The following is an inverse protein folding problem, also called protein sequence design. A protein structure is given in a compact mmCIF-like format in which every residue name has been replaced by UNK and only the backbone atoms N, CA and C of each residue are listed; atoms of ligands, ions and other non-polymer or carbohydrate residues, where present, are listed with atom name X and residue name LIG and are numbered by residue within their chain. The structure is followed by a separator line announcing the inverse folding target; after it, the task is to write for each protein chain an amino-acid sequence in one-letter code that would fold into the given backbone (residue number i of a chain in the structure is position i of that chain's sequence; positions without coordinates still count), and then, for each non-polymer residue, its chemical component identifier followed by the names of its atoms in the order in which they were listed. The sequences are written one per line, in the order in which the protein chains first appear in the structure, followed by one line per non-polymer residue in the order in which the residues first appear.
data_IF_974200886867
#
_entry.id   IF_974200886867
#
_cell.length_a   1.000
_cell.length_b   1.000
_cell.length_c   1.000
_cell.angle_alpha   90.00
_cell.angle_beta   90.00
_cell.angle_gamma   90.00
#
_symmetry.space_group_name_H-M   'P 1'
#
loop_
_entity.id
_entity.type
_entity.pdbx_description
1 polymer ?
#
# COMPACT_ATOMS: atom_id res chain seq x y z
N UNK A 1 -24.42 -13.64 -27.86
CA UNK A 1 -23.25 -13.12 -28.20
C UNK A 1 -23.10 -12.05 -27.07
N UNK A 2 -23.86 -11.50 -26.13
CA UNK A 2 -23.89 -10.97 -24.90
C UNK A 2 -23.13 -11.49 -23.81
N UNK A 3 -23.27 -12.60 -23.70
CA UNK A 3 -22.65 -13.24 -22.19
C UNK A 3 -21.82 -13.54 -22.54
N UNK A 4 -21.37 -13.93 -23.83
CA UNK A 4 -19.72 -14.24 -23.84
C UNK A 4 -19.17 -13.59 -24.21
N UNK A 5 -19.02 -12.17 -23.91
CA UNK A 5 -18.87 -10.99 -23.66
C UNK A 5 -18.38 -10.30 -22.30
N UNK A 6 -19.29 -10.62 -21.72
CA UNK A 6 -19.34 -10.76 -20.11
C UNK A 6 -18.78 -11.33 -19.75
N UNK A 7 -18.18 -12.83 -20.32
CA UNK A 7 -17.53 -13.98 -19.29
C UNK A 7 -16.34 -13.14 -20.08
N UNK A 8 -15.53 -12.17 -21.44
CA UNK A 8 -14.25 -11.86 -21.43
C UNK A 8 -14.17 -10.99 -20.58
N UNK A 9 -15.14 -10.09 -20.19
CA UNK A 9 -14.89 -9.04 -19.36
C UNK A 9 -14.50 -9.44 -17.91
N UNK A 10 -15.27 -10.66 -17.20
CA UNK A 10 -14.89 -11.23 -16.00
C UNK A 10 -13.67 -11.57 -15.49
N UNK A 11 -13.11 -12.52 -16.81
CA UNK A 11 -12.15 -13.17 -16.63
C UNK A 11 -10.68 -12.16 -17.02
N UNK A 12 -11.12 -11.54 -18.03
CA UNK A 12 -9.92 -10.81 -18.29
C UNK A 12 -9.57 -9.16 -17.63
N UNK A 13 -10.82 -9.03 -17.00
CA UNK A 13 -10.28 -7.42 -16.34
C UNK A 13 -10.82 -7.62 -15.05
N UNK A 14 -12.20 -8.00 -14.42
CA UNK A 14 -12.79 -8.18 -13.00
C UNK A 14 -11.88 -9.05 -12.41
N UNK A 15 -11.33 -10.57 -12.98
CA UNK A 15 -10.57 -11.07 -11.50
C UNK A 15 -9.12 -10.19 -11.81
N UNK A 16 -8.44 -10.00 -12.63
CA UNK A 16 -7.15 -9.65 -12.61
C UNK A 16 -7.06 -8.26 -11.79
N UNK A 17 -7.81 -7.23 -12.04
CA UNK A 17 -7.92 -6.03 -10.91
C UNK A 17 -8.47 -6.56 -9.82
N UNK A 18 -9.42 -7.51 -9.43
CA UNK A 18 -10.23 -7.51 -8.02
C UNK A 18 -9.10 -8.90 -7.48
N UNK A 19 -7.28 -9.09 -7.75
CA UNK A 19 -6.95 -10.24 -7.29
C UNK A 19 -6.11 -9.06 -6.75
N UNK A 20 -5.16 -8.26 -7.57
CA UNK A 20 -4.48 -7.09 -7.47
C UNK A 20 -4.63 -6.31 -6.58
N UNK A 21 -6.30 -5.64 -6.19
CA UNK A 21 -6.97 -4.58 -5.25
C UNK A 21 -7.04 -5.52 -3.96
N UNK A 22 -7.60 -6.88 -3.86
CA UNK A 22 -7.44 -7.61 -2.87
C UNK A 22 -6.04 -7.54 -2.03
N UNK A 23 -5.24 -7.85 -3.01
CA UNK A 23 -3.91 -8.29 -2.27
C UNK A 23 -3.11 -6.90 -1.96
N UNK A 24 -3.05 -5.86 -2.68
CA UNK A 24 -2.77 -4.44 -2.27
C UNK A 24 -3.66 -4.14 -1.03
N UNK A 25 -5.14 -4.55 -0.87
CA UNK A 25 -5.56 -4.12 0.66
C UNK A 25 -5.31 -4.74 1.96
N UNK A 26 -5.29 -5.85 1.24
CA UNK A 26 -4.25 -7.07 2.59
C UNK A 26 -2.78 -6.99 2.98
N UNK A 27 -2.37 -6.36 2.28
CA UNK A 27 -0.53 -5.72 1.99
C UNK A 27 -0.94 -4.15 3.36
N UNK A 28 -1.80 -3.66 3.11
CA UNK A 28 -2.06 -2.15 3.30
C UNK A 28 -2.34 -2.83 5.00
N UNK A 29 -3.29 -3.37 5.33
CA UNK A 29 -3.76 -3.80 6.68
C UNK A 29 -2.89 -4.11 7.35
N UNK A 30 -1.96 -5.14 6.95
CA UNK A 30 -0.59 -5.81 7.45
C UNK A 30 0.36 -5.25 8.04
N UNK A 31 0.92 -4.29 6.78
CA UNK A 31 2.30 -3.61 6.43
C UNK A 31 1.58 -2.51 7.24
N UNK A 32 0.24 -1.50 8.10
CA UNK A 32 -0.25 -0.30 9.25
C UNK A 32 0.24 -1.23 9.93
N UNK A 33 -0.21 -2.22 10.40
CA UNK A 33 -0.12 -2.81 11.91
C UNK A 33 1.16 -2.82 12.36
N UNK A 34 1.84 -3.53 11.34
CA UNK A 34 3.07 -3.81 11.52
C UNK A 34 3.91 -2.62 11.81
N UNK A 35 4.10 -1.71 10.96
CA UNK A 35 4.36 -0.09 10.97
C UNK A 35 4.52 0.41 12.20
N UNK A 36 3.27 0.31 12.58
CA UNK A 36 2.78 0.89 14.46
C UNK A 36 3.04 0.44 14.99
N UNK A 37 3.15 -1.11 15.09
CA UNK A 37 4.05 -1.70 15.88
C UNK A 37 5.64 -1.34 16.35
N UNK A 38 6.23 -1.46 15.14
CA UNK A 38 7.58 -0.76 15.28
C UNK A 38 7.44 0.47 15.69
N UNK A 39 7.27 1.13 15.14
CA UNK A 39 7.22 2.89 15.54
C UNK A 39 7.10 3.02 17.31
N UNK A 40 5.94 2.20 17.79
CA UNK A 40 5.67 2.30 19.36
C UNK A 40 7.06 1.59 20.01
N UNK A 41 7.36 0.42 19.31
CA UNK A 41 8.41 -0.37 20.41
C UNK A 41 9.85 0.46 20.17
N UNK A 42 10.19 1.28 18.87
CA UNK A 42 11.28 2.37 18.86
C UNK A 42 10.83 3.71 19.35
N UNK A 43 10.26 4.19 19.88
CA UNK A 43 9.77 5.99 20.46
C UNK A 43 10.82 6.47 20.62
N UNK A 44 11.16 7.24 20.18
CA UNK A 44 12.15 8.57 20.42
C UNK A 44 13.94 7.81 20.00
N UNK A 45 13.61 6.80 19.02
CA UNK A 45 15.18 5.93 17.93
C UNK A 45 15.21 6.93 17.12
N UNK A 46 16.66 7.43 16.36
CA UNK A 46 16.88 8.42 15.46
C UNK A 46 16.61 7.73 14.47
N UNK A 47 16.46 6.35 14.39
CA UNK A 47 16.91 5.18 13.27
C UNK A 47 14.77 5.98 12.72
N UNK A 48 13.98 5.78 13.40
CA UNK A 48 12.20 6.00 13.44
C UNK A 48 12.43 7.86 12.65
N UNK A 49 13.09 8.71 13.20
CA UNK A 49 13.26 9.53 12.41
C UNK A 49 13.76 9.84 10.68
N UNK A 50 14.75 8.89 10.88
CA UNK A 50 15.70 8.71 9.38
C UNK A 50 14.56 8.16 8.59
N UNK A 51 13.62 6.48 9.09
CA UNK A 51 12.72 6.23 8.60
C UNK A 51 11.59 7.07 7.86
N UNK A 52 11.22 7.95 8.21
CA UNK A 52 10.17 9.47 8.49
C UNK A 52 10.29 10.02 7.66
N UNK A 53 11.59 10.73 7.62
CA UNK A 53 12.54 11.59 6.12
C UNK A 53 12.04 11.85 5.19
N UNK A 54 11.62 12.41 4.62
CA UNK A 54 11.11 12.76 3.02
C UNK A 54 12.56 13.11 2.86
N UNK A 55 13.31 12.38 1.33
CA UNK A 55 14.57 12.27 1.01
C UNK A 55 14.70 13.30 0.19
N UNK A 56 13.06 13.92 -0.21
CA UNK A 56 13.28 14.61 -1.47
C UNK A 56 12.68 16.31 -1.01
N UNK A 57 12.23 16.31 0.23
CA UNK A 57 11.74 17.37 0.80
C UNK A 57 13.16 18.37 0.56
N UNK A 58 13.58 19.47 -0.29
CA UNK A 58 14.55 20.45 -0.46
C UNK A 58 14.48 21.40 0.47
N UNK A 59 15.40 22.26 0.98
CA UNK A 59 15.34 23.31 1.90
C UNK A 59 13.79 23.94 2.56
N UNK A 60 13.64 24.32 3.49
CA UNK A 60 12.14 24.75 3.42
C UNK A 60 12.77 26.19 3.97
N UNK A 61 12.56 26.95 2.93
CA UNK A 61 12.60 28.67 2.68
C UNK A 61 11.99 29.12 3.81
N UNK A 62 12.83 30.07 4.44
CA UNK A 62 12.01 30.64 5.63
C UNK A 62 12.03 32.04 5.41
#
# INVERSE_FOLDING_TARGET
MIGAIIMIVLLVVVIPVGVLMSGALGAAVIGGKLKNTVDADHEGSELLAVSEANPYQGPTEG
#
